data_IF_295069467127
#
_entry.id   IF_295069467127
#
_cell.length_a   1.000
_cell.length_b   1.000
_cell.length_c   1.000
_cell.angle_alpha   90.00
_cell.angle_beta   90.00
_cell.angle_gamma   90.00
#
_symmetry.space_group_name_H-M   'P 1'
#
loop_
_entity.id
_entity.type
_entity.pdbx_description
1 polymer ?
#
# COMPACT_ATOMS: atom_id res chain seq x y z
N UNK A 1 8.55 18.47 -14.54
CA UNK A 1 7.73 17.21 -14.14
C UNK A 1 6.54 17.87 -13.33
N UNK A 2 5.45 17.39 -14.79
CA UNK A 2 3.90 18.07 -13.45
C UNK A 2 3.78 16.98 -12.93
N UNK A 3 3.56 17.58 -11.53
CA UNK A 3 3.51 16.61 -10.41
C UNK A 3 1.81 16.01 -10.50
N UNK A 4 1.76 15.02 -11.31
CA UNK A 4 0.30 14.14 -10.82
C UNK A 4 -0.32 13.71 -9.60
N UNK A 5 -0.88 13.19 -9.65
CA UNK A 5 -1.52 12.19 -7.92
C UNK A 5 -0.58 10.88 -8.06
N UNK A 6 -0.56 10.26 -9.51
CA UNK A 6 0.17 9.31 -9.68
C UNK A 6 1.50 9.54 -8.93
N UNK A 7 2.09 9.99 -9.88
CA UNK A 7 3.72 10.45 -9.31
C UNK A 7 3.67 10.38 -7.76
N UNK A 8 2.63 11.22 -7.40
CA UNK A 8 2.99 11.79 -5.78
C UNK A 8 2.55 10.44 -4.81
N UNK A 9 1.90 9.07 -5.46
CA UNK A 9 1.48 7.95 -5.20
C UNK A 9 3.11 7.25 -4.86
N UNK A 10 3.63 7.30 -5.91
CA UNK A 10 4.68 6.47 -6.40
C UNK A 10 5.73 6.81 -5.40
N UNK A 11 6.02 8.20 -5.31
CA UNK A 11 6.88 9.03 -4.35
C UNK A 11 6.79 8.66 -3.20
N UNK A 12 5.49 8.36 -2.46
CA UNK A 12 5.11 7.70 -1.04
C UNK A 12 5.34 6.52 -1.05
N UNK A 13 5.44 5.44 -2.04
CA UNK A 13 5.45 4.63 -1.60
C UNK A 13 6.63 3.99 -1.51
N UNK A 14 7.51 4.36 -2.35
CA UNK A 14 8.81 4.12 -2.39
C UNK A 14 9.46 4.73 -0.85
N UNK A 15 9.33 5.93 -0.47
CA UNK A 15 9.37 6.62 1.07
C UNK A 15 9.42 5.73 1.90
N UNK A 16 7.94 5.15 1.91
CA UNK A 16 7.10 3.89 2.66
C UNK A 16 7.91 2.56 2.73
N UNK A 17 8.63 1.94 1.76
CA UNK A 17 8.97 0.86 1.49
C UNK A 17 10.63 0.86 1.24
N UNK A 18 11.23 0.50 2.10
CA UNK A 18 12.70 0.24 2.05
C UNK A 18 12.48 -0.56 0.37
N UNK A 19 13.48 -0.81 -0.67
CA UNK A 19 13.96 -1.66 -1.30
C UNK A 19 12.69 -2.00 -2.14
N UNK A 20 11.57 -1.60 -2.30
CA UNK A 20 10.03 -1.83 -3.10
C UNK A 20 10.44 -3.36 -4.26
N UNK A 21 11.17 -3.51 -4.77
CA UNK A 21 11.85 -4.45 -5.99
C UNK A 21 12.06 -6.19 -5.18
N UNK A 22 11.97 -6.02 -4.04
CA UNK A 22 12.93 -7.47 -3.52
C UNK A 22 11.75 -8.33 -2.93
N UNK A 23 10.35 -8.23 -3.57
CA UNK A 23 9.16 -9.43 -3.53
C UNK A 23 9.04 -10.04 -1.94
N UNK A 24 9.07 -8.69 -1.02
CA UNK A 24 9.05 -9.06 0.18
C UNK A 24 8.25 -9.07 0.94
N UNK A 25 7.46 -9.43 1.87
CA UNK A 25 6.16 -9.10 2.81
C UNK A 25 7.00 -8.00 3.81
N UNK A 26 6.30 -6.84 4.11
CA UNK A 26 7.01 -6.04 5.20
C UNK A 26 6.03 -5.72 5.81
N UNK A 27 6.44 -5.31 7.04
CA UNK A 27 5.81 -4.68 8.62
C UNK A 27 6.16 -3.43 8.60
N UNK A 28 4.61 -2.65 9.23
CA UNK A 28 4.94 -1.68 9.71
C UNK A 28 4.20 -1.72 11.54
N UNK A 29 5.15 -1.84 12.42
CA UNK A 29 4.74 -2.23 13.85
C UNK A 29 3.83 -1.02 14.36
N UNK A 30 2.37 -1.44 15.26
CA UNK A 30 2.05 -0.33 15.76
C UNK A 30 2.85 0.30 16.96
N UNK A 31 2.94 1.69 17.13
CA UNK A 31 3.78 2.30 17.77
C UNK A 31 2.69 2.60 19.53
N UNK A 32 1.81 1.84 19.54
CA UNK A 32 0.82 2.23 20.86
C UNK A 32 0.01 0.97 21.09
N UNK A 33 -0.49 0.25 21.90
CA UNK A 33 -0.57 -1.08 21.85
C UNK A 33 -1.79 -1.01 21.59
N UNK A 34 -2.79 0.10 21.42
CA UNK A 34 -4.25 0.42 20.14
C UNK A 34 -3.95 1.24 19.22
N UNK A 35 -2.44 1.20 18.79
CA UNK A 35 -2.58 1.09 17.09
C UNK A 35 -2.31 0.06 16.26
N UNK A 36 -2.85 0.19 15.13
CA UNK A 36 -2.96 -1.31 14.02
C UNK A 36 -1.56 -1.40 13.73
N UNK A 37 -1.59 -2.34 13.11
CA UNK A 37 -0.37 -2.70 12.49
C UNK A 37 -0.78 -2.95 10.96
N UNK A 38 0.50 -2.97 10.29
CA UNK A 38 0.28 -3.01 8.52
C UNK A 38 1.09 -3.48 8.29
N UNK A 39 0.82 -4.56 7.24
CA UNK A 39 1.13 -5.64 6.46
C UNK A 39 1.68 -4.74 4.86
N UNK A 40 2.70 -4.81 4.24
CA UNK A 40 2.85 -4.74 2.85
C UNK A 40 3.27 -6.03 2.55
N UNK A 41 2.72 -6.05 1.02
CA UNK A 41 3.18 -6.75 0.21
C UNK A 41 3.20 -6.31 -1.17
N UNK A 42 5.21 -6.72 -1.51
CA UNK A 42 5.43 -6.61 -3.14
C UNK A 42 5.93 -7.41 -3.93
N UNK A 43 4.78 -8.12 -5.13
CA UNK A 43 5.18 -9.21 -5.75
C UNK A 43 5.44 -7.90 -7.48
N UNK A 44 6.33 -8.99 -7.92
CA UNK A 44 6.95 -8.39 -9.56
C UNK A 44 5.91 -8.89 -10.06
N UNK A 45 5.69 -8.08 -11.47
CA UNK A 45 4.61 -8.41 -11.93
C UNK A 45 5.70 -8.84 -13.35
N UNK A 46 4.88 -9.90 -14.70
CA UNK A 46 5.83 -10.10 -15.22
C UNK A 46 6.02 -9.14 -16.90
N UNK A 47 5.29 -8.10 -16.55
CA UNK A 47 5.35 -6.86 -17.49
C UNK A 47 7.24 -5.60 -16.58
N UNK A 48 7.21 -6.30 -15.52
CA UNK A 48 8.69 -5.56 -14.58
C UNK A 48 8.06 -4.16 -13.93
N UNK A 49 6.59 -3.94 -13.85
CA UNK A 49 5.30 -3.40 -12.63
C UNK A 49 6.19 -4.04 -11.27
N UNK A 50 5.53 -3.57 -10.73
CA UNK A 50 4.87 -4.23 -9.25
C UNK A 50 3.55 -4.05 -8.75
N UNK A 51 3.27 -4.86 -8.25
CA UNK A 51 2.24 -4.89 -7.24
C UNK A 51 2.12 -4.72 -6.17
N UNK A 52 1.79 -4.00 -5.53
CA UNK A 52 2.11 -3.08 -3.97
C UNK A 52 0.53 -3.66 -3.12
N UNK A 53 0.73 -4.15 -2.09
CA UNK A 53 -0.41 -4.30 -1.57
C UNK A 53 -0.22 -3.82 -0.18
N UNK A 54 -0.99 -2.92 0.65
CA UNK A 54 -1.13 -2.89 2.03
C UNK A 54 -2.36 -3.18 2.87
N UNK A 55 -2.03 -3.93 3.74
CA UNK A 55 -3.26 -4.62 4.43
C UNK A 55 -3.07 -4.23 5.99
N UNK A 56 -4.08 -3.56 6.31
CA UNK A 56 -4.24 -3.76 8.18
C UNK A 56 -3.61 -5.14 8.84
N UNK A 57 -3.75 -4.99 10.04
CA UNK A 57 -3.32 -6.46 10.72
C UNK A 57 -4.42 -6.23 11.60
N UNK A 58 -5.43 -6.44 11.08
CA UNK A 58 -6.48 -7.30 12.33
C UNK A 58 -6.64 -8.92 12.47
N UNK A 59 -5.90 -9.26 12.96
CA UNK A 59 -6.57 -10.85 13.45
C UNK A 59 -6.79 -10.32 14.60
N UNK A 60 -7.90 -9.99 15.21
CA UNK A 60 -8.19 -10.30 16.83
C UNK A 60 -8.62 -12.39 16.49
N UNK A 61 -7.65 -13.50 17.15
CA UNK A 61 -8.06 -14.86 17.42
C UNK A 61 -9.22 -15.12 17.21
N UNK A 62 -9.55 -15.86 16.19
CA UNK A 62 -10.60 -16.26 16.41
C UNK A 62 -11.55 -15.59 15.35
N UNK A 63 -11.95 -14.62 14.84
CA UNK A 63 -12.53 -14.28 13.77
C UNK A 63 -11.97 -13.96 11.99
N UNK A 64 -12.63 -14.73 11.15
CA UNK A 64 -11.99 -14.76 9.64
C UNK A 64 -12.48 -13.52 9.02
N UNK A 65 -12.57 -11.84 9.50
CA UNK A 65 -12.80 -11.00 9.05
C UNK A 65 -11.67 -10.44 8.10
N UNK A 66 -11.74 -10.41 7.41
CA UNK A 66 -11.21 -9.48 5.92
C UNK A 66 -10.68 -7.96 6.54
N UNK A 67 -9.29 -8.13 6.51
CA UNK A 67 -9.04 -6.71 6.78
C UNK A 67 -8.68 -6.00 5.91
N UNK A 68 -8.83 -4.59 5.71
CA UNK A 68 -9.54 -3.57 4.99
C UNK A 68 -7.84 -3.62 4.31
N UNK A 69 -8.08 -3.35 2.30
CA UNK A 69 -6.56 -3.22 2.18
C UNK A 69 -6.91 -2.55 0.85
N UNK A 70 -5.46 -2.11 0.14
CA UNK A 70 -5.14 -1.47 -0.90
C UNK A 70 -4.16 -2.08 -1.67
N UNK A 71 -4.51 -2.50 -3.42
CA UNK A 71 -3.50 -2.51 -4.02
C UNK A 71 -3.09 -1.48 -5.16
N UNK A 72 -1.96 -1.51 -5.49
CA UNK A 72 -1.26 -0.40 -6.02
C UNK A 72 -0.76 -1.57 -7.05
N UNK A 73 -0.81 -0.93 -8.45
CA UNK A 73 -0.19 -1.19 -9.71
C UNK A 73 1.08 -0.05 -9.86
N UNK A 74 2.67 -0.22 -9.73
CA UNK A 74 3.40 0.87 -9.25
C UNK A 74 4.08 0.61 -10.62
N UNK A 75 4.94 1.35 -11.64
CA UNK A 75 5.41 1.76 -12.83
C UNK A 75 6.74 2.18 -12.54
N UNK A 76 8.04 1.72 -12.24
CA UNK A 76 9.17 2.04 -11.51
C UNK A 76 9.85 3.11 -12.52
N UNK A 77 9.41 2.41 -14.22
CA UNK A 77 10.52 3.15 -15.65
C UNK A 77 9.40 4.57 -15.49
N UNK A 78 8.12 4.57 -15.42
CA UNK A 78 7.71 6.16 -15.46
C UNK A 78 7.48 7.03 -14.08
N UNK A 79 7.93 6.34 -12.86
CA UNK A 79 7.90 6.70 -11.49
C UNK A 79 6.65 6.88 -11.39
N UNK A 80 5.39 6.24 -11.49
CA UNK A 80 3.87 6.47 -11.54
C UNK A 80 3.49 4.79 -10.82
N UNK A 81 2.40 5.39 -9.74
CA UNK A 81 1.51 4.32 -9.47
C UNK A 81 -0.09 4.75 -9.08
N UNK A 82 -0.58 3.58 -9.00
CA UNK A 82 -2.09 3.95 -9.36
C UNK A 82 -3.23 2.47 -8.56
N UNK A 83 -4.26 2.89 -7.69
CA UNK A 83 -5.00 2.05 -7.25
C UNK A 83 -5.25 1.38 -8.23
N UNK A 84 -5.35 -0.33 -7.94
CA UNK A 84 -6.13 -1.23 -9.18
C UNK A 84 -7.07 -1.80 -8.52
N UNK A 85 -7.30 -1.76 -6.81
CA UNK A 85 -8.30 -2.57 -6.21
C UNK A 85 -8.30 -2.51 -4.76
N UNK A 86 -9.42 -2.46 -4.04
CA UNK A 86 -9.22 -2.23 -2.70
C UNK A 86 -10.22 -2.82 -2.14
N UNK A 87 -10.31 -3.07 -0.65
CA UNK A 87 -10.85 -3.32 0.32
C UNK A 87 -11.47 -2.55 1.32
N UNK A 88 -12.22 -2.40 1.75
CA UNK A 88 -12.76 -1.19 3.04
C UNK A 88 -13.16 -1.89 4.61
N UNK A 89 -13.20 -3.22 4.01
CA UNK A 89 -13.65 -3.91 5.03
C UNK A 89 -15.52 -3.85 5.30
N UNK A 90 -16.12 -3.42 4.17
CA UNK A 90 -17.22 -4.14 3.59
C UNK A 90 -17.69 -4.46 2.27
N UNK A 91 -16.69 -3.41 1.75
CA UNK A 91 -16.78 -3.80 0.11
C UNK A 91 -15.50 -3.78 -1.15
N UNK A 92 -15.39 -4.61 -1.58
CA UNK A 92 -14.62 -5.03 -2.48
C UNK A 92 -14.69 -3.85 -4.05
N UNK A 93 -13.57 -3.66 -4.45
CA UNK A 93 -13.87 -2.52 -5.70
C UNK A 93 -12.49 -2.34 -6.29
N UNK A 94 -12.84 -2.65 -7.73
CA UNK A 94 -11.36 -2.28 -8.98
C UNK A 94 -11.61 -1.15 -9.46
N UNK A 95 -10.13 -0.53 -9.07
CA UNK A 95 -10.37 1.22 -9.29
C UNK A 95 -10.38 1.13 -11.34
N UNK A 96 -9.50 0.11 -11.55
CA UNK A 96 -9.31 -0.20 -13.17
C UNK A 96 -10.97 -0.33 -14.00
N UNK A 97 -11.81 -0.27 -13.33
CA UNK A 97 -13.33 -0.69 -13.95
C UNK A 97 -14.38 0.24 -14.13
N UNK A 98 -13.66 1.66 -13.44
CA UNK A 98 -14.57 3.04 -13.48
C UNK A 98 -14.13 3.80 -14.65
N UNK A 99 -15.17 5.33 -14.55
CA UNK A 99 -14.39 6.35 -15.51
C UNK A 99 -13.41 7.08 -15.32
N UNK A 100 -12.86 7.39 -15.77
CA UNK A 100 -11.22 8.54 -15.38
C UNK A 100 -11.63 9.39 -14.09
N UNK A 101 -12.74 9.88 -13.81
CA UNK A 101 -13.05 10.29 -12.66
C UNK A 101 -12.91 9.34 -11.24
N UNK A 102 -14.10 8.39 -11.45
CA UNK A 102 -13.55 7.21 -9.90
C UNK A 102 -12.56 6.89 -9.76
N UNK A 103 -11.95 6.53 -11.13
CA UNK A 103 -10.30 6.52 -10.43
C UNK A 103 -9.11 7.16 -10.09
N UNK A 104 -9.38 8.41 -10.53
CA UNK A 104 -8.75 9.94 -9.97
C UNK A 104 -9.33 9.78 -8.36
N UNK A 105 -10.69 9.75 -8.18
CA UNK A 105 -11.11 9.95 -6.66
C UNK A 105 -10.03 8.80 -5.72
N UNK A 106 -10.30 7.85 -6.15
CA UNK A 106 -9.50 6.95 -5.33
C UNK A 106 -8.02 6.96 -5.39
N UNK A 107 -7.52 7.73 -6.24
CA UNK A 107 -6.18 7.94 -6.41
C UNK A 107 -5.57 8.88 -5.27
N UNK A 108 -6.85 10.03 -5.46
CA UNK A 108 -6.71 11.25 -4.65
C UNK A 108 -6.13 10.51 -2.96
N UNK A 109 -7.38 10.08 -2.53
CA UNK A 109 -7.85 9.19 -1.67
C UNK A 109 -6.38 8.53 -0.74
N UNK A 110 -6.18 7.86 -1.58
CA UNK A 110 -4.76 6.68 -1.74
C UNK A 110 -3.75 7.60 -1.19
N UNK A 111 -3.23 8.80 -2.20
CA UNK A 111 -2.06 9.36 -1.96
C UNK A 111 -1.97 10.04 -0.49
N UNK A 112 -3.49 10.76 -0.01
CA UNK A 112 -3.89 11.30 1.44
C UNK A 112 -3.38 9.92 1.89
N UNK A 113 -3.74 9.18 2.11
CA UNK A 113 -3.75 7.78 3.18
C UNK A 113 -2.21 7.98 3.38
N UNK A 114 -1.93 7.73 1.82
CA UNK A 114 0.33 7.30 2.52
C UNK A 114 0.72 8.61 3.01
N UNK A 115 0.32 9.81 2.74
CA UNK A 115 1.12 11.03 3.14
C UNK A 115 0.39 11.25 4.34
N UNK A 116 -0.54 10.73 5.02
CA UNK A 116 -0.53 10.55 7.00
C UNK A 116 -0.13 9.38 7.22
N UNK A 117 0.25 8.16 6.41
CA UNK A 117 1.34 7.18 7.06
C UNK A 117 2.64 7.35 6.84
N UNK A 118 3.23 8.27 6.58
CA UNK A 118 4.63 8.78 5.97
C UNK A 118 4.98 9.62 6.81
N UNK A 119 3.71 10.97 6.92
CA UNK A 119 3.82 12.08 8.37
C UNK A 119 3.44 11.55 9.55
N UNK A 120 3.12 9.63 9.84
CA UNK A 120 2.80 9.27 11.58
C UNK A 120 4.44 8.59 11.25
N UNK A 121 5.68 8.83 10.60
CA UNK A 121 7.00 8.21 10.63
C UNK A 121 7.00 6.51 10.86
N UNK A 122 5.63 6.12 10.05
CA UNK A 122 5.77 4.72 9.74
C UNK A 122 6.57 4.02 8.63
N UNK A 123 7.87 3.61 9.08
CA UNK A 123 8.54 2.92 7.96
C UNK A 123 8.15 1.17 7.65
N UNK A 124 8.48 0.74 6.40
CA UNK A 124 7.88 -1.06 6.69
C UNK A 124 9.45 -1.11 6.57
N UNK A 125 9.39 -2.34 7.53
CA UNK A 125 10.72 -3.02 7.62
C UNK A 125 9.94 -4.58 7.10
N UNK A 126 11.54 -5.27 6.29
CA UNK A 126 11.18 -6.30 6.06
C UNK A 126 10.64 -7.46 7.18
N UNK A 127 10.07 -8.09 7.19
CA UNK A 127 9.48 -9.40 7.67
C UNK A 127 10.66 -10.07 8.57
N UNK A 128 11.32 -10.63 7.34
CA UNK A 128 12.86 -11.57 7.90
C UNK A 128 13.76 -10.82 9.08
N UNK A 129 13.52 -9.64 9.05
CA UNK A 129 14.50 -8.82 10.17
C UNK A 129 13.83 -9.40 11.30
N UNK A 130 12.48 -9.37 11.52
CA UNK A 130 12.06 -9.07 12.70
C UNK A 130 11.89 -10.39 13.44
N UNK A 131 12.24 -11.71 13.29
CA UNK A 131 12.38 -13.06 13.86
C UNK A 131 13.46 -13.20 14.41
N UNK A 132 14.72 -12.00 14.29
CA UNK A 132 15.84 -12.19 15.12
C UNK A 132 15.80 -10.52 16.17
N UNK A 133 15.08 -9.88 16.51
CA UNK A 133 14.76 -9.56 17.82
C UNK A 133 14.42 -10.36 19.25
#
# INVERSE_FOLDING_TARGET
MTSTVQSRIYVMLVDLIPEMANGRTHYAAPRLASDMAVHCTVDETPDGHLRVQIAHDQQPRGTARRCSWLSFDVDPGNAVAHVTDYYDGVQYSVAGRGTDAARNTVNVFAANWLAVFNSLGRMFQPVDQMVQA
#
